data_IF_464850021991
#
_entry.id   IF_464850021991
#
_cell.length_a   1.000
_cell.length_b   1.000
_cell.length_c   1.000
_cell.angle_alpha   90.00
_cell.angle_beta   90.00
_cell.angle_gamma   90.00
#
_symmetry.space_group_name_H-M   'P 1'
#
loop_
_entity.id
_entity.type
_entity.pdbx_description
1 polymer ?
#
# COMPACT_ATOMS: atom_id res chain seq x y z
N UNK A 1 8.52 -0.39 11.96
CA UNK A 1 7.66 -0.53 10.87
C UNK A 1 6.92 -1.71 10.85
N UNK A 2 7.51 -3.49 10.84
CA UNK A 2 6.67 -4.98 11.09
C UNK A 2 5.75 -4.76 12.14
N UNK A 3 6.31 -4.24 13.49
CA UNK A 3 5.45 -4.21 14.50
C UNK A 3 4.32 -3.27 14.64
N UNK A 4 3.99 -2.29 13.68
CA UNK A 4 3.23 -1.34 13.50
C UNK A 4 2.14 -1.38 13.20
N UNK A 5 2.33 -2.72 11.45
CA UNK A 5 1.41 -3.36 10.56
C UNK A 5 0.77 -4.85 11.59
N UNK A 6 1.53 -5.40 11.88
CA UNK A 6 1.05 -6.55 12.58
C UNK A 6 0.20 -5.82 14.00
N UNK A 7 0.33 -4.03 14.80
CA UNK A 7 -0.76 -4.07 15.22
C UNK A 7 -2.06 -3.26 14.90
N UNK A 8 -1.82 -2.62 13.16
CA UNK A 8 -3.08 -2.60 12.97
C UNK A 8 -3.86 -4.09 12.65
N UNK A 9 -3.15 -4.98 11.36
CA UNK A 9 -3.77 -5.64 11.04
C UNK A 9 -4.47 -6.57 12.67
N UNK A 10 -4.10 -6.63 13.84
CA UNK A 10 -4.76 -7.36 14.94
C UNK A 10 -5.55 -6.16 15.06
N UNK A 11 -5.81 -4.74 15.08
CA UNK A 11 -6.54 -3.93 15.57
C UNK A 11 -8.09 -4.27 14.92
N UNK A 12 -7.62 -4.24 13.23
CA UNK A 12 -8.40 -4.14 12.41
C UNK A 12 -9.26 -5.50 12.62
N UNK A 13 -8.78 -6.95 12.80
CA UNK A 13 -9.65 -8.01 13.34
C UNK A 13 -10.49 -7.55 14.80
N UNK A 14 -10.12 -6.55 15.45
CA UNK A 14 -10.73 -6.40 16.93
C UNK A 14 -11.94 -5.55 16.59
N UNK A 15 -12.25 -5.23 14.90
CA UNK A 15 -13.64 -4.50 14.33
C UNK A 15 -13.27 -3.08 14.42
N UNK A 16 -12.17 -1.99 14.75
CA UNK A 16 -11.95 -1.41 13.96
C UNK A 16 -11.39 -0.72 12.67
N UNK A 17 -12.50 0.19 12.02
CA UNK A 17 -12.60 0.36 10.61
C UNK A 17 -11.44 1.25 9.69
N UNK A 18 -10.67 2.14 10.74
CA UNK A 18 -9.42 2.43 10.54
C UNK A 18 -8.57 2.74 11.34
N UNK A 19 -7.22 2.70 10.87
CA UNK A 19 -5.75 2.86 11.78
C UNK A 19 -4.85 4.15 10.67
N UNK A 20 -4.33 4.17 11.58
CA UNK A 20 -3.07 5.42 11.38
C UNK A 20 -1.52 4.85 11.97
N UNK A 21 -0.75 5.63 11.61
CA UNK A 21 0.33 5.27 12.21
C UNK A 21 1.31 6.05 11.75
N UNK A 22 2.73 6.64 12.67
CA UNK A 22 3.53 7.72 12.51
C UNK A 22 4.14 7.29 11.46
N UNK A 23 4.34 8.30 10.46
CA UNK A 23 4.89 7.57 9.19
C UNK A 23 6.57 8.15 9.43
N UNK A 24 7.65 7.86 9.20
CA UNK A 24 7.77 6.64 9.37
C UNK A 24 8.58 6.41 11.24
N UNK A 25 8.17 6.23 12.06
CA UNK A 25 8.28 6.62 13.37
C UNK A 25 8.44 7.52 14.14
N UNK A 26 7.88 7.33 15.48
CA UNK A 26 7.61 8.51 16.56
C UNK A 26 9.19 8.96 16.85
N UNK A 27 10.02 8.40 17.26
CA UNK A 27 11.44 8.09 17.12
C UNK A 27 12.75 7.75 16.74
N UNK A 28 13.84 8.57 16.99
CA UNK A 28 14.65 7.78 15.84
C UNK A 28 15.82 7.48 16.60
N UNK A 29 17.09 6.82 15.96
CA UNK A 29 18.09 5.99 16.48
C UNK A 29 19.48 7.07 15.98
N UNK A 30 20.52 6.67 16.79
CA UNK A 30 20.88 6.71 18.15
C UNK A 30 20.43 7.80 19.08
N UNK A 31 19.68 8.72 19.07
CA UNK A 31 19.52 9.83 20.02
C UNK A 31 18.16 10.10 19.76
N UNK A 32 17.10 8.98 20.69
CA UNK A 32 16.07 8.41 20.67
C UNK A 32 14.91 9.61 20.55
N UNK A 33 15.17 11.19 20.00
CA UNK A 33 14.12 12.32 20.38
C UNK A 33 14.99 12.98 19.13
N UNK A 34 15.90 13.07 19.13
CA UNK A 34 17.19 14.07 18.23
C UNK A 34 17.18 13.58 16.46
N UNK A 35 17.24 12.12 16.58
CA UNK A 35 17.65 11.28 14.81
C UNK A 35 16.37 11.66 14.43
N UNK A 36 16.54 11.80 13.19
CA UNK A 36 15.19 11.02 12.20
C UNK A 36 15.77 10.09 11.95
N UNK A 37 14.39 9.31 11.39
CA UNK A 37 14.73 7.74 10.84
C UNK A 37 15.30 7.60 9.66
N UNK A 38 16.24 6.53 9.36
CA UNK A 38 16.99 6.24 7.98
C UNK A 38 15.97 6.89 6.66
N UNK A 39 16.26 6.96 5.53
CA UNK A 39 16.06 7.30 4.43
C UNK A 39 15.22 6.21 3.56
N UNK A 40 15.62 5.12 3.72
CA UNK A 40 15.13 4.05 3.18
C UNK A 40 13.87 3.18 3.95
N UNK A 41 14.13 3.25 5.22
CA UNK A 41 13.16 3.20 6.32
C UNK A 41 12.03 4.52 5.93
N UNK A 42 12.21 5.72 5.91
CA UNK A 42 11.35 6.52 5.41
C UNK A 42 10.30 6.52 4.29
N UNK A 43 11.18 5.69 3.22
CA UNK A 43 10.28 5.60 1.91
C UNK A 43 9.56 3.89 2.02
N UNK A 44 10.41 3.05 2.43
CA UNK A 44 9.68 1.85 2.68
C UNK A 44 8.05 1.67 3.56
N UNK A 45 8.02 3.06 4.66
CA UNK A 45 7.22 3.01 5.12
C UNK A 45 6.20 3.64 5.18
N UNK A 46 6.32 4.68 3.93
CA UNK A 46 5.57 5.47 2.72
C UNK A 46 4.80 4.40 1.93
N UNK A 47 5.69 3.84 1.68
CA UNK A 47 5.08 2.49 0.25
C UNK A 47 3.87 2.33 1.25
N UNK A 48 4.09 1.34 2.33
CA UNK A 48 3.11 0.79 2.96
C UNK A 48 2.06 1.81 3.29
N UNK A 49 1.97 2.69 3.84
CA UNK A 49 1.11 3.55 4.14
C UNK A 49 0.24 4.60 3.10
N UNK A 50 0.64 4.53 2.05
CA UNK A 50 0.13 4.77 0.74
C UNK A 50 -1.30 3.61 0.82
N UNK A 51 -1.55 2.43 1.00
CA UNK A 51 -2.44 1.23 0.98
C UNK A 51 -3.12 1.39 2.67
N UNK A 52 -2.86 2.19 3.92
CA UNK A 52 -3.21 2.56 4.69
C UNK A 52 -4.72 3.19 4.98
N UNK A 53 -5.74 2.97 5.96
CA UNK A 53 -6.26 3.90 5.92
C UNK A 53 -6.01 5.47 5.78
N UNK A 54 -4.93 5.79 6.70
CA UNK A 54 -4.48 7.22 7.04
C UNK A 54 -2.96 7.37 6.82
N UNK A 55 -2.58 7.92 5.93
CA UNK A 55 -1.25 8.28 5.77
C UNK A 55 -0.94 9.48 6.63
N UNK A 56 -0.33 9.75 7.63
CA UNK A 56 -0.02 10.43 8.65
C UNK A 56 1.79 10.80 8.87
N UNK A 57 2.31 11.68 8.10
CA UNK A 57 3.76 11.55 8.97
C UNK A 57 3.60 12.33 10.25
N UNK A 58 4.41 12.05 11.33
CA UNK A 58 4.40 12.82 12.52
C UNK A 58 5.67 11.70 13.01
N UNK A 59 6.26 12.80 14.34
CA UNK A 59 7.63 12.21 15.43
C UNK A 59 8.11 13.72 15.77
N UNK A 60 8.81 13.04 16.41
CA UNK A 60 10.24 14.07 17.34
C UNK A 60 10.88 15.01 16.74
N UNK A 61 11.15 14.53 15.15
CA UNK A 61 12.00 15.82 14.58
C UNK A 61 11.12 15.66 13.18
N UNK A 62 11.48 17.01 12.03
CA UNK A 62 10.32 17.21 10.94
C UNK A 62 10.56 15.85 10.18
N UNK A 63 9.35 15.94 9.22
CA UNK A 63 8.97 14.67 8.50
C UNK A 63 8.25 14.92 6.91
N UNK A 64 8.55 16.41 6.89
CA UNK A 64 8.11 16.49 5.56
C UNK A 64 9.13 16.14 4.21
N UNK A 65 8.73 15.65 3.07
CA UNK A 65 9.43 14.98 2.26
C UNK A 65 11.03 15.65 2.19
N UNK A 66 10.78 17.08 2.02
CA UNK A 66 12.21 17.75 1.67
C UNK A 66 13.34 17.42 2.80
N UNK A 67 12.84 17.35 3.81
CA UNK A 67 13.56 17.14 4.66
C UNK A 67 14.69 15.44 4.73
N UNK A 68 14.28 14.98 3.83
CA UNK A 68 14.70 13.50 3.00
C UNK A 68 15.31 13.20 2.03
N UNK A 69 16.09 14.36 1.33
CA UNK A 69 16.20 14.67 -0.33
C UNK A 69 16.76 13.56 -0.65
N UNK A 70 17.35 12.23 -0.32
CA UNK A 70 17.74 11.27 -1.18
C UNK A 70 15.74 10.32 -1.49
N UNK A 71 15.34 10.58 -0.82
CA UNK A 71 13.83 9.96 -1.57
C UNK A 71 12.69 10.33 -1.69
N UNK A 72 12.80 12.07 -1.47
CA UNK A 72 12.01 13.14 -1.78
C UNK A 72 11.25 12.90 -3.18
N UNK A 73 11.60 13.07 -4.09
CA UNK A 73 11.26 12.45 -5.20
C UNK A 73 10.32 11.27 -5.47
N UNK A 74 10.63 9.89 -4.86
CA UNK A 74 10.04 8.90 -4.79
C UNK A 74 9.28 9.21 -4.10
N UNK A 75 8.90 9.61 -2.86
CA UNK A 75 8.11 9.73 -2.05
C UNK A 75 6.91 10.41 -2.79
N UNK A 76 7.44 11.62 -3.41
CA UNK A 76 5.91 12.48 -4.24
C UNK A 76 5.52 11.86 -4.88
N UNK A 77 5.82 10.37 -5.88
CA UNK A 77 5.35 9.74 -6.81
C UNK A 77 4.64 8.69 -6.11
N UNK A 78 4.91 8.32 -4.45
CA UNK A 78 4.08 7.75 -3.94
C UNK A 78 3.06 8.33 -3.27
N UNK A 79 2.85 9.44 -3.41
CA UNK A 79 1.99 10.76 -2.70
C UNK A 79 0.88 10.79 -3.91
N UNK A 80 1.59 10.73 -5.34
CA UNK A 80 0.93 11.21 -6.32
C UNK A 80 -0.04 9.71 -6.66
N UNK A 81 0.33 8.62 -5.95
CA UNK A 81 -0.91 7.32 -6.48
C UNK A 81 -1.49 7.16 -5.32
N UNK A 82 -0.94 7.46 -3.35
CA UNK A 82 -2.26 7.90 -2.85
C UNK A 82 -3.37 8.65 -3.32
N UNK A 83 -2.86 9.92 -3.49
CA UNK A 83 -3.95 10.88 -4.21
C UNK A 83 -4.94 10.32 -5.13
N UNK A 84 -4.10 9.23 -6.30
CA UNK A 84 -4.99 9.26 -7.09
C UNK A 84 -6.18 7.90 -6.86
N UNK A 85 -5.65 6.97 -5.75
CA UNK A 85 -6.90 6.33 -5.08
C UNK A 85 -7.33 6.33 -3.99
N UNK A 86 -7.28 7.99 -3.60
CA UNK A 86 -8.65 9.05 -2.73
C UNK A 86 -10.01 8.10 -3.46
N UNK A 87 -10.39 7.90 -4.45
CA UNK A 87 -11.80 7.26 -5.14
C UNK A 87 -11.66 5.85 -4.51
N UNK A 88 -11.04 5.18 -4.89
CA UNK A 88 -10.93 3.97 -4.19
C UNK A 88 -10.98 3.67 -2.69
N UNK A 89 -9.99 4.37 -1.98
CA UNK A 89 -10.07 4.03 -0.49
C UNK A 89 -11.18 4.39 0.34
N UNK A 90 -12.12 5.69 -0.47
CA UNK A 90 -13.12 6.11 0.01
C UNK A 90 -14.38 5.26 0.20
N UNK A 91 -14.23 4.58 -1.17
CA UNK A 91 -15.31 3.05 -1.84
C UNK A 91 -14.57 1.81 -0.24
N UNK A 92 -13.45 2.29 0.13
CA UNK A 92 -12.82 1.12 1.16
C UNK A 92 -13.56 1.63 1.92
N UNK A 93 -13.44 2.75 2.63
CA UNK A 93 -14.29 3.27 4.10
C UNK A 93 -15.81 2.93 3.64
N UNK A 94 -16.22 3.66 2.78
CA UNK A 94 -17.90 3.05 2.77
C UNK A 94 -18.56 1.54 2.55
N UNK A 95 -17.16 0.37 2.04
CA UNK A 95 -17.29 -0.75 2.59
C UNK A 95 -17.40 -0.99 4.09
N UNK A 96 -16.13 -0.78 4.80
CA UNK A 96 -15.80 -0.64 5.75
C UNK A 96 -17.21 -0.41 7.13
N UNK A 97 -17.50 0.57 6.88
CA UNK A 97 -18.85 0.73 7.84
C UNK A 97 -19.98 0.24 7.86
N UNK A 98 -20.34 -0.55 6.49
CA UNK A 98 -21.97 -1.17 5.96
C UNK A 98 -21.11 -2.66 6.41
N UNK A 99 -19.98 -3.07 6.32
CA UNK A 99 -19.39 -5.01 6.69
C UNK A 99 -19.48 -5.06 8.10
N UNK A 100 -18.81 -4.03 8.54
CA UNK A 100 -17.37 -4.36 9.85
C UNK A 100 -16.20 -4.73 9.31
N UNK A 101 -15.98 -4.69 7.78
CA UNK A 101 -14.24 -5.21 7.48
C UNK A 101 -13.72 -3.67 8.24
N UNK A 102 -12.62 -3.50 8.17
CA UNK A 102 -11.57 -2.70 8.23
C UNK A 102 -10.70 -2.86 6.90
N UNK A 103 -10.12 -1.06 6.86
CA UNK A 103 -9.55 -0.95 5.03
C UNK A 103 -8.42 -1.42 5.21
N UNK A 104 -7.77 -2.25 6.12
CA UNK A 104 -6.71 -2.56 6.25
C UNK A 104 -7.10 -4.10 7.00
N UNK A 105 -6.73 -4.97 5.84
CA UNK A 105 -7.07 -6.40 6.06
C UNK A 105 -6.05 -7.28 5.87
N UNK A 106 -6.34 -8.16 7.37
CA UNK A 106 -5.35 -9.51 7.42
C UNK A 106 -5.73 -10.32 6.75
N UNK A 107 -4.70 -11.30 6.09
CA UNK A 107 -5.32 -12.03 4.87
C UNK A 107 -6.44 -13.41 5.21
N UNK A 108 -6.49 -14.12 6.76
CA UNK A 108 -7.37 -14.48 7.22
C UNK A 108 -8.97 -14.18 7.18
N UNK A 109 -9.61 -12.96 6.49
CA UNK A 109 -10.57 -12.58 6.58
C UNK A 109 -11.32 -12.84 5.07
N UNK A 110 -9.88 -13.21 4.19
CA UNK A 110 -10.52 -13.73 2.95
C UNK A 110 -10.28 -14.85 2.64
N UNK A 111 -9.81 -15.53 3.67
CA UNK A 111 -9.06 -17.39 3.29
C UNK A 111 -8.90 -17.99 4.50
N UNK A 112 -10.21 -17.80 5.53
CA UNK A 112 -10.92 -18.46 7.10
C UNK A 112 -10.32 -19.88 6.41
N UNK A 113 -10.25 -20.96 5.34
CA UNK A 113 -9.97 -22.12 5.70
C UNK A 113 -8.64 -22.50 4.60
N UNK A 114 -7.71 -21.21 4.92
CA UNK A 114 -6.12 -21.33 4.25
C UNK A 114 -5.20 -21.18 5.39
N UNK A 115 -4.85 -22.06 6.57
CA UNK A 115 -3.92 -21.87 7.15
C UNK A 115 -2.42 -21.12 6.92
N UNK A 116 -2.21 -20.79 5.94
CA UNK A 116 -0.96 -20.38 5.58
C UNK A 116 -1.34 -18.77 6.14
N UNK A 117 -2.73 -17.98 5.43
CA UNK A 117 -2.92 -16.76 5.72
C UNK A 117 -3.34 -16.49 7.36
N UNK A 118 -3.47 -17.59 8.06
CA UNK A 118 -3.54 -17.41 9.76
C UNK A 118 -2.33 -17.13 10.06
N UNK A 119 -1.41 -17.40 9.75
CA UNK A 119 0.54 -16.76 10.13
C UNK A 119 0.63 -15.56 9.50
N UNK A 120 0.56 -15.39 8.29
CA UNK A 120 0.85 -13.84 7.78
C UNK A 120 0.55 -12.42 8.56
N UNK A 121 1.44 -11.70 8.80
CA UNK A 121 1.47 -10.58 9.48
C UNK A 121 2.09 -9.31 9.13
N UNK A 122 2.58 -9.63 7.75
CA UNK A 122 3.42 -8.66 7.01
C UNK A 122 3.21 -8.38 5.49
N UNK A 123 1.74 -9.12 5.14
CA UNK A 123 1.24 -8.81 4.49
C UNK A 123 -0.05 -8.41 4.43
N UNK A 124 -1.39 -7.62 3.94
CA UNK A 124 -2.81 -7.05 3.93
C UNK A 124 -3.57 -7.06 2.65
N UNK A 125 -4.53 -6.87 2.80
CA UNK A 125 -5.36 -6.05 1.42
C UNK A 125 -5.49 -5.08 1.78
N UNK A 126 -5.45 -3.74 1.39
CA UNK A 126 -5.88 -2.64 1.07
C UNK A 126 -7.54 -2.85 0.17
N UNK A 127 -8.71 -2.98 0.96
CA UNK A 127 -10.10 -2.92 0.89
C UNK A 127 -10.06 -4.42 0.01
N UNK A 128 -10.77 -4.37 -1.34
CA UNK A 128 -11.14 -5.83 -1.80
C UNK A 128 -10.27 -6.07 -2.64
N UNK A 129 -8.87 -5.38 -2.99
CA UNK A 129 -8.50 -5.53 -4.68
C UNK A 129 -6.76 -5.92 -4.17
N UNK A 130 -6.55 -4.81 -3.53
CA UNK A 130 -4.60 -4.89 -3.52
C UNK A 130 -4.16 -5.53 -2.26
N UNK A 131 -3.36 -7.03 -3.08
CA UNK A 131 -2.81 -7.61 -1.47
C UNK A 131 -1.54 -6.91 -1.43
N UNK A 132 -0.90 -6.10 -0.50
CA UNK A 132 0.20 -5.68 -0.32
C UNK A 132 1.56 -6.47 0.68
N UNK A 133 2.39 -6.16 0.25
CA UNK A 133 3.44 -7.00 1.14
C UNK A 133 4.97 -5.85 0.84
N UNK A 134 5.05 -4.89 1.79
CA UNK A 134 5.61 -4.02 2.26
C UNK A 134 7.46 -4.71 2.39
N UNK A 135 8.41 -4.11 1.88
CA UNK A 135 9.52 -4.80 1.92
C UNK A 135 10.10 -3.74 3.37
N UNK A 136 10.32 -5.08 4.63
CA UNK A 136 10.52 -4.62 5.80
C UNK A 136 12.41 -4.95 6.18
N UNK A 137 12.80 -5.94 4.61
CA UNK A 137 14.65 -5.72 5.59
C UNK A 137 15.01 -5.23 4.41
N UNK A 138 16.50 -4.37 4.71
CA UNK A 138 17.33 -3.55 4.12
C UNK A 138 18.01 -4.22 2.45
N UNK A 139 17.65 -5.20 2.39
CA UNK A 139 18.77 -5.96 1.25
C UNK A 139 17.60 -6.09 -0.15
N UNK A 140 16.09 -5.44 0.58
CA UNK A 140 14.87 -5.01 -0.33
C UNK A 140 14.56 -6.61 -1.08
N UNK A 141 14.86 -7.73 -0.49
CA UNK A 141 14.19 -9.16 -0.88
C UNK A 141 13.39 -9.63 -0.13
N UNK A 142 12.39 -10.07 -0.15
CA UNK A 142 11.04 -10.25 0.96
C UNK A 142 9.95 -11.95 0.08
N UNK A 143 9.90 -12.51 0.44
CA UNK A 143 8.96 -13.83 0.46
C UNK A 143 7.59 -13.20 0.38
N UNK A 144 6.70 -13.53 -0.48
CA UNK A 144 5.09 -13.16 -0.37
C UNK A 144 4.86 -14.38 -0.94
N UNK A 145 3.46 -14.62 -0.20
CA UNK A 145 2.23 -15.34 -0.26
C UNK A 145 1.24 -14.91 -0.97
N UNK A 146 0.89 -15.70 -2.39
CA UNK A 146 -0.06 -15.20 -2.91
C UNK A 146 -1.20 -16.36 -2.63
N UNK A 147 -2.13 -15.99 -2.12
CA UNK A 147 -3.79 -16.72 -1.25
C UNK A 147 -4.02 -17.23 -2.48
N UNK A 148 -4.90 -18.84 -2.62
CA UNK A 148 -5.88 -18.81 -3.46
C UNK A 148 -6.60 -18.06 -4.51
N UNK A 149 -6.29 -18.07 -6.01
CA UNK A 149 -6.88 -16.80 -6.78
C UNK A 149 -6.08 -16.69 -7.76
N UNK A 150 -6.56 -15.42 -8.48
CA UNK A 150 -5.77 -14.94 -9.68
C UNK A 150 -4.95 -13.81 -9.54
N UNK A 151 -3.88 -13.54 -9.48
CA UNK A 151 -3.42 -11.91 -9.34
C UNK A 151 -2.63 -11.66 -10.33
N UNK A 152 -3.14 -10.13 -10.47
CA UNK A 152 -2.23 -9.42 -10.88
C UNK A 152 -1.20 -8.56 -10.64
N UNK A 153 0.47 -8.91 -11.42
CA UNK A 153 1.23 -8.01 -11.12
C UNK A 153 0.92 -6.60 -11.27
N UNK A 154 1.00 -5.71 -9.88
CA UNK A 154 0.52 -4.44 -10.48
C UNK A 154 1.44 -3.40 -11.37
N UNK A 155 2.65 -4.21 -11.77
CA UNK A 155 3.70 -3.06 -12.44
C UNK A 155 3.89 -3.57 -13.48
N UNK A 156 3.94 -4.64 -13.86
CA UNK A 156 3.89 -5.28 -15.02
C UNK A 156 2.71 -5.92 -15.88
N UNK A 157 1.98 -6.33 -14.84
CA UNK A 157 0.40 -7.35 -15.44
C UNK A 157 0.56 -8.49 -15.50
N UNK A 158 1.87 -8.97 -15.30
CA UNK A 158 1.47 -10.71 -15.48
C UNK A 158 0.36 -10.84 -14.65
N UNK A 159 -0.16 -12.02 -14.84
CA UNK A 159 -1.43 -12.52 -13.80
C UNK A 159 -0.80 -13.84 -13.64
N UNK A 160 -0.81 -14.49 -12.22
CA UNK A 160 -0.13 -14.98 -11.60
C UNK A 160 -1.49 -16.28 -10.72
N UNK A 161 -1.32 -17.47 -11.14
CA UNK A 161 -2.11 -18.23 -9.87
C UNK A 161 -1.75 -18.28 -8.79
N UNK A 162 -2.69 -18.17 -7.64
CA UNK A 162 -2.21 -18.26 -6.77
C UNK A 162 -2.30 -19.52 -5.79
N UNK A 163 -2.11 -19.32 -3.97
CA UNK A 163 -1.96 -20.89 -3.79
C UNK A 163 -0.52 -21.55 -3.64
N UNK A 164 0.23 -20.14 -4.19
CA UNK A 164 2.19 -20.05 -3.59
C UNK A 164 2.75 -18.95 -3.02
N UNK A 165 3.95 -19.52 -2.64
CA UNK A 165 5.03 -18.85 -2.35
C UNK A 165 5.92 -18.42 -3.29
N UNK A 166 5.84 -16.66 -3.67
CA UNK A 166 6.73 -15.92 -4.50
C UNK A 166 7.88 -15.73 -3.36
N UNK A 167 9.23 -16.52 -4.12
CA UNK A 167 10.26 -16.58 -3.19
C UNK A 167 11.37 -15.56 -3.84
N UNK A 168 12.16 -14.86 -2.68
CA UNK A 168 13.27 -14.13 -2.79
C UNK A 168 12.64 -13.08 -3.95
N UNK A 169 11.86 -12.48 -4.24
CA UNK A 169 11.16 -10.87 -4.78
C UNK A 169 12.47 -10.25 -4.23
N UNK A 170 12.80 -9.88 -5.00
CA UNK A 170 13.94 -8.44 -5.33
C UNK A 170 12.65 -7.10 -5.10
N UNK A 171 13.07 -6.48 -4.45
CA UNK A 171 11.99 -4.95 -5.33
C UNK A 171 12.98 -3.49 -4.78
N UNK A 172 13.44 -2.97 -6.12
CA UNK A 172 14.21 -1.64 -6.05
C UNK A 172 13.59 -0.90 -4.79
N UNK A 173 14.71 0.10 -3.87
CA UNK A 173 13.99 1.11 -3.30
C UNK A 173 12.58 2.10 -3.56
N UNK A 174 12.26 2.16 -4.62
CA UNK A 174 11.36 2.90 -5.29
C UNK A 174 10.17 2.15 -5.67
N UNK A 175 9.72 0.48 -4.98
CA UNK A 175 9.08 -0.01 -5.14
C UNK A 175 8.85 -0.82 -4.37
N UNK A 176 7.46 -1.76 -4.29
CA UNK A 176 7.42 -2.73 -2.84
C UNK A 176 6.32 -3.49 -3.71
N UNK A 177 6.53 -5.20 -3.60
CA UNK A 177 5.47 -6.08 -4.07
C UNK A 177 4.20 -5.58 -4.02
N UNK A 178 3.68 -5.71 -4.92
CA UNK A 178 2.01 -5.28 -4.89
C UNK A 178 1.33 -6.15 -6.17
N UNK A 179 0.07 -6.70 -5.78
CA UNK A 179 -0.79 -7.77 -6.83
C UNK A 179 -2.14 -7.08 -6.17
N UNK A 180 -3.28 -6.89 -7.57
CA UNK A 180 -4.33 -6.49 -7.77
C UNK A 180 -5.18 -7.94 -7.86
N UNK A 181 -6.26 -8.48 -7.17
CA UNK A 181 -6.96 -9.89 -7.11
C UNK A 181 -7.73 -9.22 -9.11
N UNK A 182 -7.41 -10.33 -9.71
CA UNK A 182 -8.19 -10.24 -11.11
C UNK A 182 -9.71 -9.92 -11.52
N UNK A 183 -10.09 -9.33 -12.24
CA UNK A 183 -10.85 -8.47 -12.53
C UNK A 183 -11.41 -7.56 -11.79
N UNK A 184 -10.50 -6.99 -10.50
CA UNK A 184 -10.47 -5.65 -9.95
C UNK A 184 -10.75 -4.55 -10.61
N UNK A 185 -12.20 -4.08 -10.64
CA UNK A 185 -12.45 -2.69 -10.89
C UNK A 185 -12.05 -1.80 -9.93
N UNK A 186 -10.98 -0.57 -10.17
CA UNK A 186 -10.58 0.15 -9.12
C UNK A 186 -10.51 1.73 -9.75
N UNK A 187 -11.85 2.20 -8.98
CA UNK A 187 -11.66 3.63 -9.58
C UNK A 187 -10.73 4.78 -9.28
N UNK A 188 -10.15 5.55 -9.79
CA UNK A 188 -9.05 6.14 -9.96
C UNK A 188 -9.09 7.26 -9.86
N UNK A 189 -8.73 8.59 -9.88
CA UNK A 189 -8.15 9.82 -10.30
C UNK A 189 -6.97 10.21 -10.92
N UNK A 190 -7.00 10.28 -12.18
CA UNK A 190 -6.05 9.60 -13.18
C UNK A 190 -5.47 11.59 -13.47
N UNK A 191 -5.77 12.33 -12.52
CA UNK A 191 -5.39 13.68 -12.62
C UNK A 191 -4.30 14.11 -11.94
N UNK A 192 -3.27 15.20 -11.02
CA UNK A 192 -2.34 15.74 -10.44
C UNK A 192 -3.70 16.42 -10.29
N UNK A 193 -3.57 16.63 -8.13
CA UNK A 193 -4.25 17.51 -7.71
C UNK A 193 -3.64 17.85 -6.28
N UNK A 194 -3.34 19.02 -6.04
CA UNK A 194 -2.56 19.50 -4.60
C UNK A 194 -3.58 19.08 -3.35
N UNK A 195 -5.01 18.94 -3.77
CA UNK A 195 -5.67 18.51 -2.42
C UNK A 195 -7.20 17.76 -2.64
N UNK A 196 -7.91 17.48 -2.02
CA UNK A 196 -9.24 16.06 -2.43
C UNK A 196 -9.54 17.52 -2.54
N UNK A 197 -10.29 19.01 -2.26
CA UNK A 197 -11.05 19.33 -2.93
C UNK A 197 -11.16 19.96 -4.63
N UNK A 198 -10.04 19.76 -5.29
CA UNK A 198 -9.97 19.72 -6.40
C UNK A 198 -10.79 18.64 -7.50
N UNK A 199 -10.75 17.48 -6.29
CA UNK A 199 -11.01 16.32 -7.04
C UNK A 199 -12.52 16.49 -7.79
N UNK A 200 -12.96 16.43 -8.77
CA UNK A 200 -14.53 16.32 -9.36
C UNK A 200 -14.57 14.76 -9.23
N UNK A 201 -15.92 14.61 -8.90
CA UNK A 201 -16.91 13.38 -8.87
C UNK A 201 -16.99 12.68 -10.53
N UNK A 202 -17.53 13.59 -11.00
CA UNK A 202 -16.79 13.63 -13.22
C UNK A 202 -15.80 13.20 -13.75
N UNK A 203 -14.83 13.27 -12.90
CA UNK A 203 -13.58 12.51 -13.59
C UNK A 203 -13.08 11.28 -12.80
N UNK A 204 -13.54 10.93 -12.14
CA UNK A 204 -13.21 9.57 -11.14
C UNK A 204 -13.40 8.47 -13.03
N UNK A 205 -12.31 7.96 -13.14
CA UNK A 205 -11.82 6.85 -13.89
C UNK A 205 -11.46 5.62 -13.18
N UNK A 206 -12.14 4.43 -14.44
CA UNK A 206 -11.96 2.93 -13.93
C UNK A 206 -10.72 2.67 -14.37
N UNK A 207 -9.87 1.47 -13.40
CA UNK A 207 -8.70 1.12 -13.82
C UNK A 207 -8.73 -0.41 -13.77
N UNK A 208 -9.04 -1.02 -14.79
CA UNK A 208 -9.51 -2.67 -14.76
C UNK A 208 -8.25 -3.47 -14.63
N UNK A 209 -8.20 -4.82 -13.88
CA UNK A 209 -7.01 -5.59 -13.68
C UNK A 209 -7.61 -6.92 -14.37
N UNK A 210 -7.84 -6.34 -15.40
CA UNK A 210 -7.31 -8.02 -16.16
C UNK A 210 -6.49 -8.34 -17.12
N UNK A 211 -7.28 -9.46 -18.11
CA UNK A 211 -5.99 -9.82 -19.30
C UNK A 211 -5.38 -8.38 -20.04
N UNK A 212 -6.23 -7.42 -19.95
CA UNK A 212 -6.34 -6.06 -20.97
C UNK A 212 -5.00 -5.06 -20.11
N UNK A 213 -4.86 -5.60 -19.27
CA UNK A 213 -3.78 -4.54 -18.26
C UNK A 213 -2.37 -5.20 -18.26
N UNK A 214 -1.69 -4.01 -19.24
CA UNK A 214 -0.14 -4.42 -19.49
C UNK A 214 0.87 -3.67 -18.85
N UNK A 215 0.52 -3.30 -17.48
CA UNK A 215 0.90 -2.76 -16.46
C UNK A 215 1.10 -1.54 -16.22
N UNK A 216 1.64 -0.92 -15.10
CA UNK A 216 1.51 0.04 -14.67
C UNK A 216 1.69 1.63 -15.28
N UNK A 217 2.86 1.46 -16.39
CA UNK A 217 3.23 2.30 -16.81
C UNK A 217 2.23 2.50 -17.92
N UNK A 218 1.77 1.72 -18.50
CA UNK A 218 1.06 1.57 -19.56
C UNK A 218 -0.58 2.17 -19.51
N UNK A 219 -0.67 2.33 -17.78
CA UNK A 219 -2.11 2.50 -17.44
C UNK A 219 -2.66 3.97 -17.34
N UNK A 220 -3.35 4.63 -17.30
CA UNK A 220 -4.06 5.99 -17.06
C UNK A 220 -3.13 6.73 -16.06
N UNK A 221 -2.51 6.16 -15.21
CA UNK A 221 -1.89 6.82 -13.98
C UNK A 221 -0.31 6.99 -13.93
N UNK A 222 0.37 5.87 -15.00
CA UNK A 222 1.65 5.53 -15.47
C UNK A 222 1.96 7.01 -16.44
N UNK A 223 0.97 7.98 -16.68
CA UNK A 223 0.76 8.98 -17.41
C UNK A 223 1.69 9.88 -16.78
N UNK A 224 1.75 10.04 -15.28
CA UNK A 224 2.36 11.13 -14.50
C UNK A 224 2.54 10.48 -13.29
N UNK A 225 2.58 9.83 -12.94
CA UNK A 225 3.07 9.02 -11.42
C UNK A 225 4.26 7.99 -12.59
N UNK A 226 5.78 7.93 -11.96
CA UNK A 226 6.81 7.39 -12.27
C UNK A 226 7.08 6.53 -11.19
N UNK A 227 6.99 5.46 -11.17
CA UNK A 227 7.12 4.06 -10.05
C UNK A 227 7.64 3.44 -10.45
N UNK A 228 9.30 3.63 -11.48
CA UNK A 228 9.75 3.19 -12.08
C UNK A 228 11.15 2.60 -11.30
#
# INVERSE_FOLDING_TARGET
MAGSLRGGLHLGLSGFAFWSHDVPGFQGIPSFMNSRPDSDLYIRWTQMGVFTSHLRYHGTTPREPYEYPKVASMTREWLKLRYALIPYLAQAGKQAIGSGFAVLRALIFHHEKDPICWSIDDEFYCGDAFLVAPVMQANGIRDVYLPSGEWVDFYSGEILSGGVWLKSIYSPLARMPLFVKRNSVVPVYAEPVQCTGEMKSGKVQELRFDHTYTGFSNSVLGRFIDLS
#
